data_IF_776262658292
#
_entry.id   IF_776262658292
#
_cell.length_a   1.000
_cell.length_b   1.000
_cell.length_c   1.000
_cell.angle_alpha   90.00
_cell.angle_beta   90.00
_cell.angle_gamma   90.00
#
_symmetry.space_group_name_H-M   'P 1'
#
loop_
_entity.id
_entity.type
_entity.pdbx_description
1 polymer ?
#
# COMPACT_ATOMS: atom_id res chain seq x y z
N UNK A 1 2.56 -0.07 13.29
CA UNK A 1 1.27 0.97 13.58
C UNK A 1 1.24 2.19 12.20
N UNK A 2 0.33 1.98 11.15
CA UNK A 2 -0.07 3.20 10.14
C UNK A 2 -0.71 3.90 10.60
N UNK A 3 -0.84 5.65 10.44
CA UNK A 3 -1.53 6.50 10.99
C UNK A 3 -2.05 7.58 10.33
N UNK A 4 -3.11 7.64 10.22
CA UNK A 4 -4.19 8.55 9.30
C UNK A 4 -4.17 10.21 10.00
N UNK A 5 -4.43 11.22 9.46
CA UNK A 5 -3.62 12.36 9.01
C UNK A 5 -4.43 13.24 10.46
N UNK A 6 -5.42 12.52 10.90
CA UNK A 6 -6.54 13.99 11.85
C UNK A 6 -5.33 14.06 13.35
N UNK A 7 -5.03 12.82 13.39
CA UNK A 7 -4.15 12.34 15.34
C UNK A 7 -2.62 12.48 14.66
N UNK A 8 -2.11 12.59 13.83
CA UNK A 8 -0.41 12.65 13.25
C UNK A 8 0.43 13.17 14.41
N UNK A 9 0.03 14.53 14.71
CA UNK A 9 0.14 15.39 15.55
C UNK A 9 0.61 14.51 17.08
N UNK A 10 -0.86 14.43 17.49
CA UNK A 10 -1.17 13.33 18.91
C UNK A 10 -0.37 12.32 19.33
N UNK A 11 0.16 11.72 17.96
CA UNK A 11 0.90 10.03 18.26
C UNK A 11 2.15 10.39 17.94
N UNK A 12 2.77 11.36 16.96
CA UNK A 12 4.27 11.81 16.82
C UNK A 12 4.44 12.11 18.71
N UNK A 13 3.83 12.85 18.88
CA UNK A 13 3.97 13.09 20.76
C UNK A 13 3.96 11.84 21.64
N UNK A 14 3.41 10.91 21.32
CA UNK A 14 3.25 9.44 21.58
C UNK A 14 4.47 8.45 21.21
N UNK A 15 5.20 9.04 20.56
CA UNK A 15 6.49 8.40 19.79
C UNK A 15 6.52 7.78 18.66
N UNK A 16 5.54 7.64 17.84
CA UNK A 16 5.53 7.16 16.20
C UNK A 16 6.78 7.86 15.48
N UNK A 17 7.62 6.88 15.19
CA UNK A 17 8.80 7.14 14.44
C UNK A 17 8.35 6.97 12.92
N UNK A 18 7.34 6.58 12.43
CA UNK A 18 6.72 6.42 11.25
C UNK A 18 5.23 7.02 10.86
N UNK A 19 4.99 7.97 10.39
CA UNK A 19 3.63 9.15 9.70
C UNK A 19 3.39 8.37 8.45
N UNK A 20 2.27 7.87 8.47
CA UNK A 20 1.50 7.86 6.93
C UNK A 20 0.86 8.98 5.92
N UNK A 21 0.96 8.67 5.09
CA UNK A 21 -0.15 9.74 4.21
C UNK A 21 -1.23 9.32 4.49
N UNK A 22 -2.53 9.95 4.55
CA UNK A 22 -4.21 9.38 3.88
C UNK A 22 -4.10 9.02 2.71
N UNK A 23 -3.38 8.58 1.56
CA UNK A 23 -3.09 8.28 0.26
C UNK A 23 -3.74 6.99 0.27
N UNK A 24 -4.08 5.53 1.08
CA UNK A 24 -4.19 4.15 0.98
C UNK A 24 -5.53 4.05 0.13
N UNK A 25 -6.92 4.45 -0.16
CA UNK A 25 -7.82 4.78 -1.10
C UNK A 25 -7.22 5.95 -2.02
N UNK A 26 -6.73 6.64 -2.01
CA UNK A 26 -6.60 8.11 -3.07
C UNK A 26 -6.09 7.24 -4.54
N UNK A 27 -6.57 7.32 -5.28
CA UNK A 27 -6.57 6.40 -6.96
C UNK A 27 -7.07 7.40 -7.45
N UNK A 28 -6.14 7.76 -9.11
CA UNK A 28 -6.87 8.32 -10.12
C UNK A 28 -8.58 7.53 -10.28
N UNK A 29 -8.42 6.11 -9.98
CA UNK A 29 -9.35 5.35 -10.02
C UNK A 29 -10.62 5.65 -9.38
N UNK A 30 -10.32 5.43 -7.79
CA UNK A 30 -10.71 6.02 -6.77
C UNK A 30 -11.96 7.50 -7.00
N UNK A 31 -11.13 8.54 -7.70
CA UNK A 31 -11.79 9.78 -7.80
C UNK A 31 -12.91 9.68 -8.78
N UNK A 32 -12.30 8.90 -9.98
CA UNK A 32 -13.04 8.63 -11.05
C UNK A 32 -14.21 8.50 -10.92
N UNK A 33 -14.54 7.54 -10.14
CA UNK A 33 -15.68 6.69 -9.21
C UNK A 33 -16.75 7.66 -8.47
N UNK A 34 -16.28 8.33 -8.06
CA UNK A 34 -16.07 10.03 -7.21
C UNK A 34 -16.65 10.54 -8.25
N UNK A 35 -16.67 10.59 -9.72
CA UNK A 35 -16.63 11.83 -10.51
C UNK A 35 -16.10 12.82 -10.29
N UNK A 36 -14.92 13.17 -9.83
CA UNK A 36 -13.77 13.80 -9.67
C UNK A 36 -12.70 13.61 -10.76
N UNK A 37 -12.44 14.83 -11.62
CA UNK A 37 -11.73 15.02 -12.82
C UNK A 37 -10.41 14.50 -12.65
N UNK A 38 -9.87 14.28 -13.43
CA UNK A 38 -8.00 13.62 -13.64
C UNK A 38 -7.32 14.99 -12.87
N UNK A 39 -7.26 16.22 -13.11
CA UNK A 39 -6.46 16.74 -13.04
C UNK A 39 -6.89 17.43 -11.49
N UNK A 40 -7.86 17.42 -10.63
CA UNK A 40 -7.98 17.81 -9.55
C UNK A 40 -8.06 16.53 -8.55
N UNK A 41 -8.23 15.31 -9.10
CA UNK A 41 -7.73 13.96 -8.45
C UNK A 41 -6.05 13.86 -8.37
N UNK A 42 -5.56 14.41 -8.94
CA UNK A 42 -3.74 14.40 -9.49
C UNK A 42 -3.33 15.62 -7.84
N UNK A 43 -4.21 16.60 -8.15
CA UNK A 43 -3.84 18.19 -6.98
C UNK A 43 -4.25 17.53 -5.76
N UNK A 44 -5.79 16.42 -5.64
CA UNK A 44 -5.91 16.11 -4.10
C UNK A 44 -4.67 14.95 -4.15
N UNK A 45 -4.11 14.10 -4.61
CA UNK A 45 -3.20 13.16 -4.19
C UNK A 45 -2.00 13.62 -3.83
N UNK A 46 -1.53 14.71 -4.72
CA UNK A 46 -0.06 15.70 -4.22
C UNK A 46 -0.22 16.24 -2.87
N UNK A 47 -1.57 16.66 -2.66
CA UNK A 47 -2.48 17.38 -1.43
C UNK A 47 -2.18 16.88 0.04
N UNK A 48 -2.52 15.42 -0.40
CA UNK A 48 -2.26 14.30 1.18
C UNK A 48 -1.12 14.16 1.24
N UNK A 49 0.25 14.14 0.17
CA UNK A 49 1.41 13.69 0.85
C UNK A 49 2.01 15.17 0.89
N UNK A 50 1.63 16.42 0.66
CA UNK A 50 2.43 17.62 1.20
C UNK A 50 1.97 17.72 2.60
N UNK A 51 0.10 17.60 2.63
CA UNK A 51 0.27 18.04 4.35
C UNK A 51 1.03 17.08 5.61
N UNK A 52 1.54 15.85 4.98
CA UNK A 52 1.90 14.65 5.70
C UNK A 52 3.45 15.36 6.31
N UNK A 53 4.15 15.90 5.09
CA UNK A 53 5.45 16.44 5.17
C UNK A 53 5.19 18.41 6.22
N UNK A 54 4.34 19.07 5.44
CA UNK A 54 4.06 20.38 6.36
C UNK A 54 3.27 19.84 8.35
N UNK A 55 3.02 18.65 8.76
CA UNK A 55 3.02 18.13 9.65
C UNK A 55 3.65 17.51 10.68
N UNK A 56 5.02 16.85 9.64
CA UNK A 56 6.37 16.39 10.15
C UNK A 56 7.07 18.38 10.29
N UNK A 57 7.19 19.05 9.18
CA UNK A 57 7.55 20.42 9.48
C UNK A 57 7.37 21.12 10.77
N UNK A 58 5.97 21.41 11.12
CA UNK A 58 5.40 21.72 12.41
C UNK A 58 5.90 21.02 13.86
N UNK A 59 6.14 19.52 13.51
CA UNK A 59 6.19 19.01 14.60
C UNK A 59 8.09 18.93 15.27
N UNK A 60 8.66 19.39 14.18
CA UNK A 60 10.02 19.60 14.26
C UNK A 60 9.95 21.18 14.49
N UNK A 61 9.69 21.95 14.12
CA UNK A 61 9.33 23.39 14.57
C UNK A 61 9.28 23.77 15.82
N UNK A 62 8.57 22.55 16.96
CA UNK A 62 7.66 22.45 18.10
C UNK A 62 8.57 21.71 18.81
N UNK A 63 9.58 20.82 18.30
CA UNK A 63 10.59 19.81 19.24
C UNK A 63 11.97 19.56 18.87
N UNK A 64 12.82 20.90 19.02
CA UNK A 64 13.87 21.27 18.64
C UNK A 64 14.71 20.38 18.84
N UNK A 65 14.83 19.73 20.08
CA UNK A 65 15.45 18.67 20.92
C UNK A 65 15.00 17.28 20.36
N UNK A 66 14.29 17.16 19.37
CA UNK A 66 13.65 15.88 18.57
C UNK A 66 14.96 14.93 18.79
N UNK A 67 14.89 14.13 19.07
CA UNK A 67 16.35 13.09 18.57
C UNK A 67 16.32 12.87 17.01
N UNK A 68 14.66 12.22 16.58
CA UNK A 68 14.81 11.64 15.73
C UNK A 68 13.84 12.36 15.17
N UNK A 69 13.87 12.49 13.66
CA UNK A 69 12.90 12.87 12.39
C UNK A 69 11.96 11.79 12.28
N UNK A 70 11.09 12.17 12.26
CA UNK A 70 9.53 11.03 11.92
C UNK A 70 9.67 10.80 10.47
N UNK A 71 9.56 9.38 9.64
CA UNK A 71 9.57 9.14 8.55
C UNK A 71 8.59 9.23 7.97
N UNK A 72 8.07 9.74 6.49
CA UNK A 72 6.83 9.86 5.93
C UNK A 72 7.13 8.67 4.97
N UNK A 73 5.82 7.41 5.47
CA UNK A 73 5.26 6.62 4.77
C UNK A 73 4.27 6.95 4.02
N UNK A 74 4.73 6.61 2.49
CA UNK A 74 3.38 6.85 1.16
C UNK A 74 2.59 5.45 1.46
N UNK A 75 1.18 5.73 2.18
CA UNK A 75 0.32 4.57 2.09
C UNK A 75 -0.49 3.97 0.80
N UNK A 76 -0.16 3.15 0.36
CA UNK A 76 -0.97 2.55 -0.72
C UNK A 76 -1.68 1.86 -0.28
N UNK A 77 -2.63 1.60 0.13
CA UNK A 77 -3.54 0.68 -0.48
C UNK A 77 -3.87 -0.06 -1.90
N UNK A 78 -4.42 -1.67 -1.96
CA UNK A 78 -4.65 -2.35 -2.79
C UNK A 78 -5.63 -1.78 -3.99
N UNK A 79 -5.54 -2.61 -5.12
CA UNK A 79 -6.75 -2.23 -5.89
C UNK A 79 -8.17 -2.67 -5.34
N UNK A 80 -8.29 -3.24 -4.69
CA UNK A 80 -9.69 -3.55 -4.26
C UNK A 80 -10.14 -1.99 -3.39
N UNK A 81 -9.65 -1.76 -2.46
CA UNK A 81 -9.66 -0.55 -1.75
C UNK A 81 -10.47 0.49 -2.70
N UNK A 82 -9.98 0.78 -4.38
CA UNK A 82 -10.30 1.77 -4.93
C UNK A 82 -12.01 1.45 -5.44
N UNK A 83 -12.22 0.36 -5.55
CA UNK A 83 -13.58 -0.51 -5.84
C UNK A 83 -14.55 0.00 -4.56
N UNK A 84 -14.38 0.38 -3.06
CA UNK A 84 -14.97 0.99 -2.54
C UNK A 84 -16.42 -0.23 -2.12
N UNK A 85 -15.87 -1.36 -2.21
CA UNK A 85 -17.49 -2.87 -2.03
C UNK A 85 -16.66 -3.69 -0.88
N UNK A 86 -15.42 -3.48 0.01
CA UNK A 86 -14.86 -3.95 0.80
C UNK A 86 -13.76 -5.49 0.23
N UNK A 87 -13.72 -5.09 -1.50
CA UNK A 87 -13.08 -6.28 -2.04
C UNK A 87 -11.39 -6.39 -1.33
N UNK A 88 -10.77 -5.47 -0.81
CA UNK A 88 -9.90 -5.71 -0.28
C UNK A 88 -9.66 -6.19 0.74
N UNK A 89 -10.53 -6.70 1.75
CA UNK A 89 -10.69 -8.27 2.30
C UNK A 89 -10.86 -9.90 1.77
N UNK A 90 -11.30 -9.58 0.68
CA UNK A 90 -11.52 -10.60 -0.27
C UNK A 90 -11.00 -10.93 -1.36
N UNK A 91 -10.10 -10.10 -1.87
CA UNK A 91 -9.35 -10.05 -3.25
C UNK A 91 -10.27 -10.24 -4.09
N UNK A 92 -11.19 -10.58 -4.10
CA UNK A 92 -11.55 -10.70 -5.42
C UNK A 92 -12.20 -8.81 -6.12
N UNK A 93 -11.48 -9.24 -7.45
CA UNK A 93 -11.72 -8.02 -7.56
C UNK A 93 -11.88 -7.91 -9.49
N UNK A 94 -13.28 -6.68 -9.66
CA UNK A 94 -13.76 -6.79 -11.33
C UNK A 94 -13.06 -5.68 -11.59
N UNK A 95 -12.71 -6.08 -12.96
CA UNK A 95 -12.19 -4.59 -14.31
C UNK A 95 -13.39 -3.46 -14.40
N UNK A 96 -12.50 -2.20 -14.34
CA UNK A 96 -13.17 -1.21 -14.01
C UNK A 96 -13.31 -0.67 -15.67
N UNK A 97 -12.93 -1.24 -16.73
CA UNK A 97 -12.23 -1.06 -18.28
C UNK A 97 -13.48 -1.47 -18.60
N UNK A 98 -14.30 -2.65 -18.69
CA UNK A 98 -14.92 -3.14 -19.63
C UNK A 98 -16.30 -4.04 -18.66
N UNK A 99 -17.50 -4.63 -19.33
CA UNK A 99 -18.38 -3.68 -20.68
C UNK A 99 -19.39 -4.14 -20.14
N UNK A 100 -20.78 -3.37 -21.28
CA UNK A 100 -22.29 -4.01 -20.69
C UNK A 100 -22.71 -5.31 -20.69
N UNK A 101 -21.31 -6.59 -21.18
CA UNK A 101 -21.58 -7.76 -21.60
C UNK A 101 -21.20 -8.35 -20.33
N UNK A 102 -20.56 -8.15 -19.31
CA UNK A 102 -20.03 -9.24 -18.53
C UNK A 102 -19.20 -8.55 -17.21
N UNK A 103 -19.83 -8.23 -16.23
CA UNK A 103 -19.75 -7.42 -14.98
C UNK A 103 -19.06 -8.58 -13.73
N UNK A 104 -18.71 -9.06 -14.07
CA UNK A 104 -18.04 -10.50 -13.12
C UNK A 104 -16.41 -10.35 -13.94
N UNK A 105 -15.93 -10.17 -14.78
CA UNK A 105 -14.85 -10.26 -15.33
C UNK A 105 -13.52 -10.22 -14.33
N UNK A 106 -12.52 -10.97 -13.89
CA UNK A 106 -12.07 -11.22 -12.67
C UNK A 106 -10.81 -9.92 -12.88
N UNK A 107 -10.53 -8.47 -12.14
CA UNK A 107 -8.91 -7.69 -12.66
C UNK A 107 -8.56 -8.47 -13.31
N UNK A 108 -7.55 -8.21 -14.90
CA UNK A 108 -6.39 -8.52 -15.12
C UNK A 108 -5.10 -7.68 -14.06
N UNK A 109 -4.11 -8.62 -14.48
CA UNK A 109 -2.54 -8.17 -13.64
C UNK A 109 -1.97 -6.96 -14.33
N UNK A 110 -2.49 -6.73 -15.55
CA UNK A 110 -2.22 -5.29 -16.07
C UNK A 110 -2.94 -4.02 -15.58
N UNK A 111 -3.93 -4.71 -15.19
CA UNK A 111 -4.99 -3.53 -14.61
C UNK A 111 -4.73 -3.34 -13.46
N UNK A 112 -4.04 -4.07 -12.42
CA UNK A 112 -3.48 -3.84 -11.19
C UNK A 112 -2.03 -3.04 -11.44
N UNK A 113 -1.19 -3.26 -12.34
CA UNK A 113 0.39 -2.64 -12.62
C UNK A 113 -0.23 -1.46 -12.80
N UNK A 114 -1.23 -1.06 -13.57
CA UNK A 114 -1.33 0.28 -14.34
C UNK A 114 -2.02 1.16 -12.78
N UNK A 115 -2.70 0.83 -12.01
CA UNK A 115 -3.19 1.42 -10.88
C UNK A 115 -2.25 1.72 -9.92
N UNK A 116 -1.40 1.09 -9.52
CA UNK A 116 -0.10 0.82 -8.49
C UNK A 116 0.86 1.86 -9.49
N UNK A 117 1.01 1.88 -10.55
CA UNK A 117 1.96 2.74 -11.26
C UNK A 117 1.32 4.31 -11.62
N UNK A 118 -0.06 4.25 -11.87
CA UNK A 118 -0.57 5.77 -12.42
C UNK A 118 -0.38 6.87 -11.05
N UNK A 119 -0.39 5.95 -9.53
CA UNK A 119 -0.61 6.43 -8.03
C UNK A 119 1.08 7.15 -7.65
N UNK A 120 1.98 5.99 -7.91
CA UNK A 120 3.47 6.32 -8.35
C UNK A 120 3.91 7.28 -9.11
N UNK A 121 3.63 7.27 -10.02
CA UNK A 121 4.09 8.16 -11.02
C UNK A 121 3.31 9.64 -10.73
N UNK A 122 2.07 9.93 -10.60
CA UNK A 122 1.54 11.10 -10.25
C UNK A 122 2.78 12.03 -8.86
N UNK A 123 3.23 11.42 -8.29
CA UNK A 123 3.82 11.62 -6.94
C UNK A 123 5.19 12.07 -7.34
N UNK A 124 5.83 10.48 -8.12
CA UNK A 124 7.10 10.99 -8.16
C UNK A 124 7.52 11.88 -9.35
N UNK A 125 6.74 12.09 -9.92
CA UNK A 125 6.77 13.12 -11.34
C UNK A 125 7.10 14.51 -10.33
N UNK A 126 6.83 14.62 -9.06
CA UNK A 126 6.82 16.15 -8.73
C UNK A 126 7.66 15.96 -7.55
N UNK A 127 8.98 16.44 -8.07
CA UNK A 127 9.80 15.91 -7.08
C UNK A 127 10.01 16.82 -5.54
N UNK A 128 9.29 18.04 -5.56
CA UNK A 128 8.83 19.11 -3.78
C UNK A 128 7.85 18.29 -3.25
N UNK A 129 7.05 16.28 -3.75
CA UNK A 129 6.55 16.02 -3.19
C UNK A 129 7.47 15.15 -2.69
N UNK A 130 7.66 14.20 -4.05
CA UNK A 130 8.52 12.96 -3.75
C UNK A 130 9.79 13.11 -2.85
N UNK A 131 10.43 14.17 -2.58
CA UNK A 131 11.50 14.45 -1.63
C UNK A 131 11.06 14.06 -0.41
N UNK A 132 9.77 14.76 0.17
CA UNK A 132 9.32 14.53 1.49
C UNK A 132 8.90 13.20 1.79
N UNK A 133 8.77 12.05 0.63
CA UNK A 133 8.66 10.61 1.08
C UNK A 133 9.89 9.96 1.26
N UNK A 134 9.98 9.32 2.62
CA UNK A 134 11.09 8.29 2.93
C UNK A 134 10.84 7.09 2.75
N UNK A 135 9.78 6.26 2.73
CA UNK A 135 9.29 5.08 2.28
C UNK A 135 7.65 4.39 1.56
N UNK A 136 8.11 3.71 0.94
CA UNK A 136 6.56 3.49 0.32
C UNK A 136 5.68 2.11 1.07
N UNK A 137 4.78 2.14 1.21
CA UNK A 137 3.97 0.98 1.72
C UNK A 137 2.41 0.62 1.34
N UNK A 138 2.90 -0.42 0.81
CA UNK A 138 1.80 -1.08 0.16
C UNK A 138 1.24 -2.22 1.11
N UNK A 139 0.12 -1.75 1.90
CA UNK A 139 -0.87 -2.08 2.72
C UNK A 139 -1.82 -2.72 2.86
N UNK A 140 -2.60 -3.69 3.37
CA UNK A 140 -3.65 -5.05 3.31
C UNK A 140 -3.74 -5.15 2.06
N UNK A 141 -2.54 -6.02 1.48
CA UNK A 141 -2.71 -6.44 0.45
C UNK A 141 -3.22 -7.94 0.37
N UNK A 142 -4.19 -8.70 0.16
CA UNK A 142 -5.10 -9.67 0.11
C UNK A 142 -4.80 -10.81 -0.96
N UNK A 143 -3.74 -10.60 -2.23
CA UNK A 143 -3.30 -11.72 -2.76
C UNK A 143 -1.79 -11.35 -3.64
N UNK A 144 -1.24 -12.79 -4.04
CA UNK A 144 -0.28 -12.64 -4.47
C UNK A 144 0.37 -11.72 -5.96
N UNK A 145 -0.81 -12.36 -7.31
CA UNK A 145 -0.65 -11.67 -8.05
C UNK A 145 -0.51 -10.00 -8.30
N UNK A 146 -1.31 -9.36 -7.08
CA UNK A 146 -1.32 -8.06 -6.54
C UNK A 146 0.04 -7.48 -6.35
N UNK A 147 0.43 -8.31 -5.61
CA UNK A 147 2.49 -8.33 -5.28
C UNK A 147 3.38 -8.60 -5.75
N UNK A 148 2.88 -9.21 -7.12
CA UNK A 148 3.64 -8.98 -8.62
C UNK A 148 3.22 -7.59 -9.60
N UNK A 149 1.91 -7.30 -9.32
CA UNK A 149 1.86 -6.40 -10.39
C UNK A 149 2.48 -5.02 -9.37
N UNK A 150 2.78 -5.02 -7.66
CA UNK A 150 3.03 -3.80 -7.51
C UNK A 150 4.95 -3.50 -7.70
N UNK A 151 5.50 -4.88 -8.07
CA UNK A 151 6.80 -5.31 -8.27
C UNK A 151 6.92 -4.46 -9.86
N UNK A 152 5.96 -4.78 -10.60
CA UNK A 152 6.14 -4.45 -11.85
C UNK A 152 5.45 -3.03 -12.15
N UNK A 153 4.71 -2.53 -11.62
CA UNK A 153 4.92 -1.28 -11.06
C UNK A 153 6.04 -0.04 -10.93
N UNK A 154 6.87 -0.71 -9.27
CA UNK A 154 7.95 -0.05 -9.35
C UNK A 154 8.96 -0.39 -10.10
N UNK A 155 9.25 -1.68 -10.78
CA UNK A 155 10.47 -1.69 -11.81
C UNK A 155 9.84 -0.88 -13.09
N UNK A 156 8.82 -0.51 -13.75
CA UNK A 156 8.40 0.60 -14.50
C UNK A 156 8.04 1.49 -14.07
N UNK A 157 8.38 2.44 -12.67
CA UNK A 157 8.45 3.58 -11.85
C UNK A 157 10.32 4.03 -12.39
N UNK A 158 11.20 3.31 -12.17
CA UNK A 158 12.23 3.62 -11.88
C UNK A 158 13.15 3.18 -13.03
N UNK A 159 12.59 2.54 -14.18
CA UNK A 159 13.33 2.02 -16.06
C UNK A 159 12.90 3.02 -16.51
N UNK A 160 11.80 4.06 -16.74
CA UNK A 160 11.10 5.23 -17.03
C UNK A 160 11.93 6.40 -16.69
N UNK A 161 11.87 7.51 -17.89
CA UNK A 161 12.46 8.93 -17.79
C UNK A 161 11.78 9.72 -16.49
N UNK A 162 11.28 9.14 -15.45
CA UNK A 162 10.66 9.83 -15.01
C UNK A 162 11.96 9.93 -13.47
N UNK A 163 13.02 10.88 -13.56
CA UNK A 163 13.93 10.85 -12.97
C UNK A 163 13.28 11.25 -11.76
N UNK A 164 13.22 9.75 -10.78
CA UNK A 164 12.95 9.81 -8.98
C UNK A 164 14.03 8.99 -8.71
N UNK A 165 14.35 9.56 -7.34
CA UNK A 165 15.20 8.79 -6.26
C UNK A 165 14.39 7.43 -5.98
N UNK A 166 14.88 6.38 -6.08
CA UNK A 166 14.20 4.33 -5.43
C UNK A 166 14.26 4.96 -4.12
N UNK A 167 12.63 4.52 -3.47
CA UNK A 167 12.69 4.84 -1.98
C UNK A 167 12.53 3.50 -1.79
N UNK A 168 12.91 3.12 -0.63
CA UNK A 168 12.36 1.49 0.25
C UNK A 168 11.37 1.25 0.45
N UNK A 169 10.63 0.51 -0.16
CA UNK A 169 9.43 -0.36 -0.19
C UNK A 169 9.09 -1.31 0.71
N UNK A 170 8.27 -1.07 1.39
CA UNK A 170 7.44 -2.51 2.00
C UNK A 170 6.33 -2.91 1.74
N UNK A 171 5.78 -4.58 1.74
CA UNK A 171 4.53 -4.85 1.51
C UNK A 171 4.21 -5.47 2.82
N UNK A 172 2.82 -4.77 3.00
CA UNK A 172 2.16 -6.13 3.89
C UNK A 172 0.90 -6.49 4.00
N UNK A 173 0.21 -7.87 4.32
CA UNK A 173 -0.72 -8.82 3.91
C UNK A 173 -1.86 -8.91 4.71
N UNK A 174 -2.90 -9.22 4.02
CA UNK A 174 -4.00 -9.18 4.96
C UNK A 174 -4.16 -10.37 5.19
N UNK A 175 -4.55 -10.93 6.79
CA UNK A 175 -5.12 -12.33 7.03
C UNK A 175 -6.32 -12.71 7.85
N UNK A 176 -7.73 -12.26 7.01
CA UNK A 176 -8.76 -12.42 7.81
C UNK A 176 -9.23 -13.52 8.72
N UNK A 177 -8.72 -14.78 8.12
CA UNK A 177 -8.63 -15.89 9.16
C UNK A 177 -7.72 -16.50 9.82
N UNK A 178 -6.48 -15.39 9.62
CA UNK A 178 -5.20 -16.32 10.14
C UNK A 178 -4.67 -17.09 9.66
N UNK A 179 -5.16 -18.06 8.48
CA UNK A 179 -4.19 -18.69 8.10
C UNK A 179 -3.60 -18.41 6.19
N UNK A 180 -4.65 -17.91 5.80
CA UNK A 180 -4.08 -17.39 3.93
C UNK A 180 -4.55 -16.09 3.65
N UNK A 181 -4.31 -16.12 2.47
CA UNK A 181 -4.69 -14.84 1.87
C UNK A 181 -6.02 -15.01 1.74
N UNK A 182 -6.46 -13.85 1.21
CA UNK A 182 -8.02 -13.76 1.07
C UNK A 182 -9.00 -14.87 -0.12
N UNK A 183 -7.27 -14.25 -1.59
CA UNK A 183 -7.50 -14.87 -2.80
C UNK A 183 -6.40 -15.44 -3.16
N UNK A 184 -6.66 -16.72 -4.42
CA UNK A 184 -7.91 -17.50 -4.37
C UNK A 184 -8.21 -17.78 -3.06
N UNK A 185 -9.88 -17.75 -3.39
CA UNK A 185 -11.07 -18.40 -2.47
C UNK A 185 -10.56 -20.07 -1.88
N UNK A 186 -10.10 -20.63 -0.57
CA UNK A 186 -9.58 -21.87 -0.69
C UNK A 186 -10.49 -22.61 0.75
N UNK A 187 -10.75 -23.26 0.89
CA UNK A 187 -11.47 -23.88 1.97
C UNK A 187 -10.47 -24.74 2.68
N UNK A 188 -10.35 -25.10 4.67
CA UNK A 188 -9.49 -26.08 5.13
C UNK A 188 -7.77 -25.56 4.99
N UNK A 189 -7.22 -26.41 6.02
CA UNK A 189 -5.84 -26.15 6.23
C UNK A 189 -4.71 -26.38 5.38
N UNK A 190 -5.14 -27.36 4.11
CA UNK A 190 -4.08 -27.75 3.57
C UNK A 190 -3.51 -26.62 2.62
N UNK A 191 -1.97 -27.07 3.22
CA UNK A 191 -1.08 -26.23 2.04
C UNK A 191 -0.78 -24.97 3.11
N UNK A 192 -1.13 -24.36 4.00
CA UNK A 192 -0.65 -23.61 4.62
C UNK A 192 0.59 -22.70 4.65
N UNK A 193 1.68 -23.72 5.34
CA UNK A 193 3.37 -23.73 4.97
C UNK A 193 3.45 -23.14 3.91
N UNK A 194 2.90 -23.62 2.57
CA UNK A 194 3.23 -23.52 1.27
C UNK A 194 2.95 -22.10 0.76
N UNK A 195 2.02 -21.80 1.39
CA UNK A 195 1.38 -20.43 0.71
C UNK A 195 2.20 -19.38 1.68
N UNK A 196 2.45 -19.68 3.03
CA UNK A 196 3.71 -18.95 3.20
C UNK A 196 5.15 -18.91 2.92
N UNK A 197 5.44 -19.68 2.40
CA UNK A 197 6.79 -20.04 1.17
C UNK A 197 6.39 -19.06 0.26
N UNK A 198 5.22 -19.30 -0.44
CA UNK A 198 4.76 -18.62 -1.75
C UNK A 198 4.63 -16.87 -1.31
N UNK A 199 4.61 -16.69 -0.34
CA UNK A 199 4.35 -14.72 0.05
C UNK A 199 5.76 -14.63 0.05
N UNK A 200 6.90 -15.44 0.95
CA UNK A 200 8.28 -15.26 0.79
C UNK A 200 8.91 -14.75 -0.31
N UNK A 201 8.87 -16.10 -1.68
CA UNK A 201 9.38 -15.61 -2.95
C UNK A 201 8.79 -14.53 -3.43
N UNK A 202 7.57 -13.92 -3.11
CA UNK A 202 7.06 -12.85 -4.21
C UNK A 202 7.91 -11.93 -3.91
N UNK A 203 8.03 -11.93 -2.26
CA UNK A 203 8.19 -10.52 -1.46
C UNK A 203 9.93 -10.02 -1.66
N UNK A 204 10.67 -11.24 -2.75
CA UNK A 204 12.52 -10.86 -2.36
C UNK A 204 12.76 -9.60 -2.87
N UNK A 205 12.28 -8.76 -3.68
CA UNK A 205 12.67 -7.49 -3.82
C UNK A 205 11.89 -6.34 -2.72
N UNK A 206 11.37 -6.60 -1.68
CA UNK A 206 11.08 -5.20 -1.33
C UNK A 206 12.03 -5.41 0.64
N UNK A 207 12.29 -3.97 0.82
CA UNK A 207 12.96 -3.97 1.86
C UNK A 207 12.29 -4.27 3.18
N UNK A 208 10.77 -5.03 3.47
CA UNK A 208 10.31 -5.42 4.27
C UNK A 208 8.82 -6.38 3.91
N UNK A 209 8.41 -7.00 4.77
CA UNK A 209 7.48 -7.81 4.45
C UNK A 209 6.58 -7.77 5.98
N UNK A 210 5.45 -7.65 5.99
CA UNK A 210 4.50 -7.26 7.41
C UNK A 210 3.23 -7.95 6.98
N UNK A 211 2.52 -7.92 8.14
CA UNK A 211 1.07 -8.40 8.40
C UNK A 211 0.21 -6.89 9.21
N UNK A 212 -0.97 -6.57 8.21
CA UNK A 212 -1.69 -5.42 8.87
C UNK A 212 -3.13 -5.70 8.57
N UNK A 213 -3.96 -4.96 9.10
CA UNK A 213 -5.16 -5.25 9.02
C UNK A 213 -6.17 -6.96 9.41
N UNK A 214 -4.95 -7.31 10.11
CA UNK A 214 -5.38 -8.99 10.57
C UNK A 214 -6.26 -8.97 12.39
N UNK A 215 -6.73 -9.73 12.29
CA UNK A 215 -7.36 -9.41 14.00
C UNK A 215 -6.03 -9.99 14.75
N UNK A 216 -5.85 -8.87 15.98
CA UNK A 216 -4.80 -9.40 16.68
C UNK A 216 -4.35 -10.54 17.56
N UNK A 217 -5.65 -11.29 17.61
CA UNK A 217 -5.40 -12.85 18.19
C UNK A 217 -4.79 -13.62 16.70
N UNK A 218 -4.70 -13.12 15.75
CA UNK A 218 -3.84 -13.80 14.87
C UNK A 218 -2.46 -14.06 14.83
N UNK A 219 -2.38 -12.72 14.87
CA UNK A 219 -1.02 -11.85 14.75
C UNK A 219 0.16 -12.74 15.10
N UNK A 220 0.09 -13.50 16.05
CA UNK A 220 1.32 -14.33 16.84
C UNK A 220 1.76 -15.43 15.68
N UNK A 221 0.35 -16.25 15.44
CA UNK A 221 0.98 -17.51 14.84
C UNK A 221 1.24 -17.06 12.97
N UNK A 222 0.37 -15.91 12.92
CA UNK A 222 1.00 -15.57 11.04
C UNK A 222 1.94 -14.89 11.10
N UNK A 223 2.64 -13.81 12.24
CA UNK A 223 4.03 -13.79 11.99
C UNK A 223 5.13 -14.68 12.09
N UNK A 224 4.72 -15.97 12.97
CA UNK A 224 5.41 -17.06 13.41
C UNK A 224 5.91 -17.52 11.94
N UNK A 225 4.63 -17.68 11.03
CA UNK A 225 4.81 -18.84 9.70
C UNK A 225 5.29 -17.93 8.66
N UNK A 226 4.71 -16.58 8.75
CA UNK A 226 5.90 -15.91 8.08
C UNK A 226 7.38 -15.45 7.56
N UNK A 227 7.65 -15.26 9.32
CA UNK A 227 9.01 -15.67 9.44
C UNK A 227 10.19 -16.59 9.28
N UNK A 228 9.26 -17.69 9.84
CA UNK A 228 10.20 -18.96 9.18
C UNK A 228 10.41 -19.29 7.65
N UNK A 229 9.25 -18.31 6.80
CA UNK A 229 9.22 -18.84 5.43
C UNK A 229 10.02 -17.84 4.91
N UNK A 230 10.71 -16.30 5.72
CA UNK A 230 11.61 -15.41 5.17
C UNK A 230 13.20 -16.29 5.41
N UNK A 231 13.19 -16.91 6.60
CA UNK A 231 14.59 -17.12 7.04
C UNK A 231 15.01 -18.50 6.01
N UNK A 232 13.91 -18.80 5.34
CA UNK A 232 14.61 -19.86 4.43
C UNK A 232 14.99 -19.73 2.85
#
# INVERSE_FOLDING_TARGET
MFIYHSNAFRLSQAGAQIISTSTYQASPLSFARAGIDKGTARALLLRSVDLTGQARKIYLEKHPDAIEKPLISLSLGPYGAAQSDGSEYTGIYYDPGNSKDDPFKPAALEDMIKFHYDRLEIIAAEPSIWSQVDLLAFETIPRLDEAEAIKQALDRLYSNDIQCQQKPAYISFVFPDGKRLPYPKQEGDEGEQKHFDEIARCVDTFEGIGVNCTKPYFLPEVVKKLTRAVEK
#
